data_IF_394527398723
#
_entry.id   IF_394527398723
#
_cell.length_a   1.000
_cell.length_b   1.000
_cell.length_c   1.000
_cell.angle_alpha   90.00
_cell.angle_beta   90.00
_cell.angle_gamma   90.00
#
_symmetry.space_group_name_H-M   'P 1'
#
loop_
_entity.id
_entity.type
_entity.pdbx_description
1 polymer ?
#
# COMPACT_ATOMS: atom_id res chain seq x y z
N UNK A 1 -0.95 53.06 26.87
CA UNK A 1 -1.83 52.72 25.35
C UNK A 1 -2.51 51.81 25.77
N UNK A 2 -3.92 52.05 25.74
CA UNK A 2 -4.96 50.81 25.77
C UNK A 2 -5.18 50.03 24.40
N UNK A 3 -4.80 49.52 23.84
CA UNK A 3 -5.70 48.68 22.75
C UNK A 3 -6.19 47.12 22.75
N UNK A 4 -7.51 47.29 22.50
CA UNK A 4 -8.21 46.35 22.76
C UNK A 4 -8.40 45.16 21.64
N UNK A 5 -9.29 43.86 22.29
CA UNK A 5 -10.07 43.12 20.83
C UNK A 5 -9.37 42.00 20.13
N UNK A 6 -9.25 41.24 19.59
CA UNK A 6 -10.65 40.53 19.40
C UNK A 6 -10.42 38.73 19.66
N UNK A 7 -11.49 38.48 20.23
CA UNK A 7 -11.69 37.13 20.98
C UNK A 7 -12.88 36.78 19.69
N UNK A 8 -12.20 35.68 18.54
CA UNK A 8 -12.97 34.74 17.81
C UNK A 8 -13.57 33.62 18.09
N UNK A 9 -14.81 33.36 18.55
CA UNK A 9 -15.59 32.34 18.68
C UNK A 9 -15.71 30.95 17.81
N UNK A 10 -15.54 29.75 18.79
CA UNK A 10 -15.26 28.29 18.15
C UNK A 10 -16.95 28.59 17.57
N UNK A 11 -17.12 27.85 16.31
CA UNK A 11 -18.15 27.20 15.96
C UNK A 11 -18.25 25.61 16.19
N UNK A 12 -18.51 24.75 16.99
CA UNK A 12 -18.86 23.85 16.36
C UNK A 12 -20.48 23.27 15.57
N UNK A 13 -19.90 22.57 14.41
CA UNK A 13 -21.38 21.90 13.72
C UNK A 13 -21.25 20.74 14.08
N UNK A 14 -22.32 20.25 14.59
CA UNK A 14 -22.74 18.86 14.43
C UNK A 14 -23.13 18.28 13.78
N UNK A 15 -22.62 17.44 12.98
CA UNK A 15 -23.27 16.46 11.87
C UNK A 15 -23.58 14.96 12.41
N UNK A 16 -24.70 14.88 12.94
CA UNK A 16 -25.34 13.89 12.90
C UNK A 16 -25.65 12.64 11.77
N UNK A 17 -25.00 11.64 11.85
CA UNK A 17 -25.38 10.64 10.57
C UNK A 17 -26.50 10.10 10.92
N UNK A 18 -26.83 9.90 10.16
CA UNK A 18 -28.40 8.48 10.47
C UNK A 18 -28.19 7.66 9.60
N UNK A 19 -27.46 6.33 9.91
CA UNK A 19 -27.57 5.15 9.26
C UNK A 19 -28.99 4.49 9.02
N UNK A 20 -29.40 4.65 7.81
CA UNK A 20 -30.63 3.34 7.37
C UNK A 20 -29.79 2.42 7.04
N UNK A 21 -30.56 1.24 7.32
CA UNK A 21 -30.26 -0.16 7.27
C UNK A 21 -31.14 -0.98 6.29
N UNK A 22 -30.15 -1.26 4.88
CA UNK A 22 -31.05 -2.12 4.13
C UNK A 22 -31.36 -3.61 4.63
N UNK A 23 -32.96 -3.59 4.50
CA UNK A 23 -33.72 -5.09 4.65
C UNK A 23 -33.19 -5.96 3.80
N UNK A 24 -32.80 -7.10 3.75
CA UNK A 24 -32.59 -8.35 2.79
C UNK A 24 -33.84 -9.00 2.96
N UNK A 25 -34.88 -9.16 1.95
CA UNK A 25 -35.65 -9.78 1.58
C UNK A 25 -35.62 -11.16 0.69
N UNK A 26 -35.46 -12.36 1.36
CA UNK A 26 -35.64 -13.81 0.88
C UNK A 26 -36.73 -13.66 -0.35
N UNK A 27 -36.38 -14.35 -1.26
CA UNK A 27 -37.78 -15.40 -2.15
C UNK A 27 -37.13 -16.28 -3.20
N UNK A 28 -37.52 -17.11 -2.64
CA UNK A 28 -38.50 -18.28 -3.30
C UNK A 28 -37.74 -19.05 -4.68
N UNK A 29 -37.53 -20.50 -4.14
CA UNK A 29 -37.63 -21.39 -4.92
C UNK A 29 -38.39 -21.75 -5.82
N UNK A 30 -38.46 -21.76 -7.48
CA UNK A 30 -39.11 -21.98 -8.26
C UNK A 30 -38.64 -23.43 -9.16
N UNK A 31 -38.88 -24.96 -8.80
CA UNK A 31 -38.69 -25.61 -10.22
C UNK A 31 -39.40 -25.45 -11.15
N UNK A 32 -38.95 -25.65 -12.47
CA UNK A 32 -39.45 -26.39 -13.37
C UNK A 32 -38.60 -27.20 -14.33
N UNK A 33 -39.42 -28.77 -14.05
CA UNK A 33 -39.08 -29.97 -14.55
C UNK A 33 -39.50 -30.16 -16.15
N UNK A 34 -38.73 -30.06 -16.85
CA UNK A 34 -39.49 -30.49 -18.46
C UNK A 34 -38.38 -31.37 -19.13
N UNK A 35 -38.34 -32.85 -18.79
CA UNK A 35 -38.24 -33.89 -19.78
C UNK A 35 -36.97 -34.41 -20.68
N UNK A 36 -36.56 -35.45 -20.36
CA UNK A 36 -35.37 -36.07 -20.85
C UNK A 36 -35.82 -36.72 -22.82
N UNK A 37 -34.81 -37.37 -23.79
CA UNK A 37 -33.80 -37.70 -23.55
C UNK A 37 -33.25 -38.34 -24.92
N UNK A 38 -32.50 -39.52 -25.84
CA UNK A 38 -30.92 -39.18 -25.16
C UNK A 38 -30.14 -39.04 -26.65
N UNK A 39 -28.18 -39.37 -26.28
CA UNK A 39 -27.72 -39.70 -26.72
C UNK A 39 -26.44 -40.42 -26.10
N UNK A 40 -25.92 -41.69 -25.83
CA UNK A 40 -24.69 -42.06 -25.56
C UNK A 40 -23.36 -41.42 -25.32
N UNK A 41 -22.71 -41.82 -24.88
CA UNK A 41 -21.89 -42.59 -24.76
C UNK A 41 -20.44 -43.28 -23.29
N UNK A 42 -20.62 -44.14 -22.72
CA UNK A 42 -20.05 -44.53 -21.69
C UNK A 42 -18.97 -44.51 -21.62
N UNK A 43 -17.70 -44.31 -20.97
CA UNK A 43 -16.25 -44.57 -21.52
C UNK A 43 -15.96 -44.36 -20.14
N UNK A 44 -15.81 -45.63 -18.91
CA UNK A 44 -15.38 -45.95 -17.92
C UNK A 44 -13.35 -45.97 -18.08
N UNK A 45 -13.08 -45.26 -17.27
CA UNK A 45 -11.93 -45.20 -17.11
C UNK A 45 -11.52 -45.10 -15.43
N UNK A 46 -11.38 -46.55 -15.05
CA UNK A 46 -10.78 -46.62 -13.51
C UNK A 46 -9.71 -45.99 -13.05
N UNK A 47 -10.30 -44.76 -12.56
CA UNK A 47 -8.72 -44.10 -12.64
C UNK A 47 -7.98 -43.99 -10.76
N UNK A 48 -7.77 -45.39 -10.77
CA UNK A 48 -7.13 -45.24 -9.00
C UNK A 48 -5.77 -44.62 -8.76
N UNK A 49 -6.41 -43.30 -8.68
CA UNK A 49 -5.48 -42.41 -8.16
C UNK A 49 -5.22 -41.78 -6.54
N UNK A 50 -4.06 -42.95 -5.80
CA UNK A 50 -3.76 -42.15 -3.84
C UNK A 50 -4.55 -40.99 -3.92
N UNK A 51 -5.30 -41.33 -2.39
CA UNK A 51 -5.34 -40.56 -1.52
C UNK A 51 -3.60 -40.72 -0.83
N UNK A 52 -2.77 -39.30 -1.25
CA UNK A 52 -1.50 -38.69 -0.79
C UNK A 52 -1.84 -37.45 -1.10
N UNK A 53 -2.05 -36.29 0.06
CA UNK A 53 -1.11 -36.14 1.14
C UNK A 53 -2.47 -35.32 2.50
N UNK A 54 -1.57 -35.75 3.34
CA UNK A 54 -2.20 -34.32 4.51
C UNK A 54 -2.05 -32.88 3.62
N UNK A 55 -2.91 -32.14 3.05
CA UNK A 55 -2.68 -31.00 2.20
C UNK A 55 -3.51 -29.51 3.67
N UNK A 56 -2.09 -29.25 4.60
CA UNK A 56 -1.87 -28.47 4.83
C UNK A 56 -2.48 -26.97 4.67
N UNK A 57 -3.51 -26.66 4.29
CA UNK A 57 -3.99 -25.21 3.87
C UNK A 57 -3.45 -24.56 4.21
N UNK A 58 -2.17 -23.56 4.29
CA UNK A 58 -1.90 -22.66 4.96
C UNK A 58 -2.72 -21.11 4.36
N UNK A 59 -3.55 -20.47 5.06
CA UNK A 59 -4.26 -19.68 4.74
C UNK A 59 -3.60 -17.87 4.69
N UNK A 60 -2.78 -17.50 4.13
CA UNK A 60 -2.39 -16.14 4.08
C UNK A 60 -2.97 -15.33 3.68
N UNK A 61 -4.15 -15.16 2.99
CA UNK A 61 -4.64 -14.07 2.54
C UNK A 61 -5.26 -12.99 3.67
N UNK A 62 -5.41 -11.92 2.84
CA UNK A 62 -5.14 -10.68 3.17
C UNK A 62 -6.79 -10.53 4.30
N UNK A 63 -7.48 -11.16 4.37
CA UNK A 63 -8.81 -11.06 5.71
C UNK A 63 -8.30 -11.81 6.67
N UNK A 64 -7.18 -13.02 6.53
CA UNK A 64 -7.31 -13.50 7.52
C UNK A 64 -5.75 -12.42 8.43
N UNK A 65 -4.93 -12.37 7.48
CA UNK A 65 -3.77 -11.18 8.07
C UNK A 65 -4.59 -9.74 8.79
N UNK A 66 -5.75 -9.48 8.28
CA UNK A 66 -6.35 -8.59 8.84
C UNK A 66 -7.47 -8.60 10.09
N UNK A 67 -7.23 -10.06 10.45
CA UNK A 67 -8.26 -10.60 11.46
C UNK A 67 -6.32 -10.98 12.67
N UNK A 68 -5.57 -11.25 12.57
CA UNK A 68 -4.69 -11.61 13.12
C UNK A 68 -4.14 -11.53 14.14
N UNK A 69 -3.44 -12.20 15.20
CA UNK A 69 -2.94 -11.54 16.16
C UNK A 69 -1.47 -11.47 16.46
N UNK A 70 -1.11 -10.13 16.25
CA UNK A 70 0.40 -9.60 16.11
C UNK A 70 1.44 -9.28 18.07
N UNK A 71 2.29 -9.73 18.06
CA UNK A 71 2.97 -9.38 19.16
C UNK A 71 3.81 -8.97 19.11
N UNK A 72 5.34 -8.41 20.26
CA UNK A 72 6.80 -8.06 20.04
C UNK A 72 6.40 -6.22 19.49
N UNK A 73 5.48 -5.57 19.49
CA UNK A 73 5.38 -4.11 18.85
C UNK A 73 6.01 -3.53 20.43
N UNK A 74 6.83 -2.54 20.53
CA UNK A 74 7.57 -2.02 21.62
C UNK A 74 6.14 -1.33 22.14
N UNK A 75 6.66 -1.20 23.47
CA UNK A 75 5.60 0.17 23.98
C UNK A 75 4.05 -0.47 24.63
N UNK A 76 3.54 -1.53 23.46
CA UNK A 76 2.06 -2.13 23.68
C UNK A 76 2.06 -3.19 25.07
N UNK A 77 3.15 -4.10 25.67
CA UNK A 77 3.27 -5.18 26.50
C UNK A 77 2.67 -6.59 26.07
N UNK A 78 1.80 -6.76 25.02
CA UNK A 78 0.88 -7.76 24.78
C UNK A 78 1.14 -7.91 23.16
N UNK A 79 -0.03 -8.90 23.20
CA UNK A 79 -0.76 -8.95 21.67
C UNK A 79 -1.67 -8.43 21.35
N UNK A 80 -1.82 -7.98 20.28
CA UNK A 80 -3.04 -6.55 19.34
C UNK A 80 -3.38 -7.61 18.62
N UNK A 81 -4.84 -7.66 18.72
CA UNK A 81 -5.91 -8.36 17.57
C UNK A 81 -6.51 -7.26 16.63
N UNK A 82 -5.93 -7.22 15.32
CA UNK A 82 -6.16 -6.92 14.38
C UNK A 82 -7.96 -7.04 13.81
N UNK A 83 -8.30 -5.91 13.79
CA UNK A 83 -9.91 -6.05 13.31
C UNK A 83 -10.00 -5.27 11.97
N UNK A 84 -9.98 -6.07 11.04
CA UNK A 84 -9.69 -5.39 9.57
C UNK A 84 -8.67 -4.45 9.01
N UNK A 85 -7.54 -4.89 9.73
CA UNK A 85 -5.94 -4.57 10.03
C UNK A 85 -5.59 -3.60 11.15
N UNK A 86 -6.66 -2.59 11.58
CA UNK A 86 -6.60 -2.02 12.47
C UNK A 86 -6.77 -2.53 14.22
N UNK A 87 -5.98 -1.82 14.92
CA UNK A 87 -6.03 -2.21 16.41
C UNK A 87 -5.84 -0.60 16.77
N UNK A 88 -7.01 0.10 18.02
CA UNK A 88 -6.47 0.85 18.59
C UNK A 88 -6.61 0.46 20.01
N UNK A 89 -5.77 0.92 21.25
CA UNK A 89 -5.54 1.31 22.67
C UNK A 89 -6.14 1.79 23.08
N UNK A 90 -6.34 1.80 24.39
CA UNK A 90 -7.24 2.44 25.31
C UNK A 90 -6.22 3.85 25.14
N UNK A 91 -7.17 5.24 25.32
CA UNK A 91 -6.58 6.85 25.39
C UNK A 91 -5.91 7.03 26.48
N UNK A 92 -5.08 7.66 26.46
CA UNK A 92 -3.86 8.09 26.96
C UNK A 92 -4.20 8.37 28.54
N UNK A 93 -4.83 8.82 28.70
CA UNK A 93 -6.06 9.80 29.70
C UNK A 93 -7.69 9.66 29.52
N UNK A 94 -8.49 9.70 30.18
CA UNK A 94 -9.91 9.30 30.27
C UNK A 94 -10.26 10.26 29.45
N UNK A 95 -11.10 9.84 29.04
CA UNK A 95 -12.03 11.08 27.76
C UNK A 95 -10.90 11.98 26.86
N UNK A 96 -9.74 11.22 26.43
CA UNK A 96 -8.70 11.85 25.71
C UNK A 96 -9.10 11.21 23.95
N UNK A 97 -9.03 11.80 23.64
CA UNK A 97 -8.54 11.71 21.90
C UNK A 97 -7.49 10.71 20.96
N UNK A 98 -6.25 10.69 21.78
CA UNK A 98 -4.91 10.12 21.53
C UNK A 98 -5.11 8.76 22.32
N UNK A 99 -4.30 7.81 21.29
CA UNK A 99 -4.88 6.62 21.71
C UNK A 99 -3.90 6.33 20.77
N UNK A 100 -3.18 4.35 21.17
CA UNK A 100 -2.01 4.52 20.28
C UNK A 100 -2.95 3.35 19.03
N UNK A 101 -2.40 3.17 18.29
CA UNK A 101 -3.20 2.63 16.59
C UNK A 101 -1.99 1.52 16.26
N UNK A 102 -2.62 0.42 15.53
CA UNK A 102 -1.77 -0.33 14.32
C UNK A 102 -2.20 -1.01 13.52
N UNK A 103 -1.75 0.07 12.07
CA UNK A 103 -2.32 -0.65 11.03
C UNK A 103 -1.66 -1.68 10.45
N UNK A 104 -2.04 -2.52 9.53
CA UNK A 104 -1.73 -3.33 8.89
C UNK A 104 -1.35 -2.82 7.28
N UNK A 105 0.23 -3.42 6.58
CA UNK A 105 0.24 -2.20 5.48
C UNK A 105 -0.19 -3.08 4.54
N UNK A 106 -1.79 -3.52 3.91
CA UNK A 106 -2.21 -4.18 3.66
C UNK A 106 -2.31 -4.28 2.17
N UNK A 107 -1.57 -3.46 1.01
CA UNK A 107 -0.71 -3.69 0.17
C UNK A 107 0.61 -4.50 0.22
N UNK A 108 1.39 -4.49 1.10
CA UNK A 108 2.19 -5.03 1.36
C UNK A 108 2.71 -6.43 1.94
N UNK A 109 2.40 -7.44 1.26
CA UNK A 109 2.87 -8.89 2.11
C UNK A 109 3.27 -9.70 1.27
N UNK A 110 4.12 -10.21 1.56
CA UNK A 110 5.14 -11.14 1.18
C UNK A 110 4.80 -12.86 1.83
N UNK A 111 5.10 -13.52 0.54
CA UNK A 111 4.62 -14.98 1.00
C UNK A 111 5.76 -15.91 0.36
N UNK A 112 6.29 -16.45 1.08
CA UNK A 112 7.44 -17.22 0.57
C UNK A 112 7.98 -18.05 1.60
N UNK A 113 9.10 -18.91 1.87
CA UNK A 113 9.69 -20.04 2.39
C UNK A 113 11.16 -18.89 3.11
N UNK A 114 11.19 -18.97 4.49
CA UNK A 114 12.23 -18.29 5.46
C UNK A 114 13.11 -19.15 5.97
N UNK A 115 12.85 -20.63 6.00
CA UNK A 115 13.88 -21.65 6.75
C UNK A 115 13.71 -22.87 5.77
N UNK A 116 14.84 -23.65 6.06
CA UNK A 116 15.24 -25.12 5.44
C UNK A 116 14.26 -25.88 4.87
N UNK A 117 12.83 -25.95 5.43
CA UNK A 117 12.04 -27.18 5.67
C UNK A 117 10.83 -26.22 4.80
N UNK A 118 10.92 -25.18 3.66
CA UNK A 118 10.57 -24.53 2.64
C UNK A 118 8.84 -24.24 3.01
N UNK A 119 8.58 -24.84 4.20
CA UNK A 119 7.19 -24.45 4.44
C UNK A 119 6.32 -22.80 4.51
N UNK A 120 5.50 -22.36 3.60
CA UNK A 120 5.82 -20.68 3.44
C UNK A 120 5.50 -20.05 4.01
N UNK A 121 5.90 -18.94 4.64
CA UNK A 121 5.34 -18.02 5.31
C UNK A 121 5.16 -16.50 5.34
N UNK A 122 4.43 -16.18 5.98
CA UNK A 122 3.63 -14.43 5.57
C UNK A 122 5.00 -13.36 6.20
N UNK A 123 5.00 -12.48 5.81
CA UNK A 123 5.97 -11.39 6.36
C UNK A 123 5.08 -10.25 5.84
N UNK A 124 4.61 -9.51 7.13
CA UNK A 124 3.95 -8.03 6.93
C UNK A 124 4.61 -7.17 7.18
N UNK A 125 3.98 -6.27 6.93
CA UNK A 125 4.68 -5.22 7.92
C UNK A 125 3.59 -3.94 8.63
N UNK A 126 3.45 -4.02 9.80
CA UNK A 126 2.98 -3.15 10.57
C UNK A 126 3.34 -1.68 11.19
N UNK A 127 2.23 -0.47 11.07
CA UNK A 127 2.65 0.54 11.59
C UNK A 127 1.83 1.17 12.82
N UNK A 128 2.67 1.38 13.54
CA UNK A 128 2.47 1.55 15.08
C UNK A 128 2.45 3.08 15.34
N UNK A 129 1.34 3.65 15.80
CA UNK A 129 1.43 5.34 16.35
C UNK A 129 1.00 5.24 17.37
N UNK A 130 1.68 5.45 18.44
CA UNK A 130 1.94 6.03 19.82
C UNK A 130 1.00 7.03 20.20
N UNK A 131 0.57 7.75 19.43
CA UNK A 131 0.13 9.17 19.50
C UNK A 131 1.21 10.23 18.95
N UNK A 132 0.96 11.70 18.89
CA UNK A 132 2.01 12.77 18.49
C UNK A 132 2.39 12.47 17.28
N UNK A 133 3.73 12.64 16.72
CA UNK A 133 4.22 12.79 15.44
C UNK A 133 4.74 11.20 14.57
N UNK A 134 5.37 10.49 15.84
CA UNK A 134 5.95 9.33 15.73
C UNK A 134 5.45 8.22 15.28
N UNK A 135 5.83 7.34 13.84
CA UNK A 135 5.05 6.50 12.99
C UNK A 135 6.74 5.77 12.84
N UNK A 136 5.91 4.28 13.53
CA UNK A 136 6.72 3.14 13.99
C UNK A 136 6.61 1.99 13.10
N UNK A 137 7.55 1.72 11.99
CA UNK A 137 7.75 0.67 11.00
C UNK A 137 7.99 -1.02 11.59
N UNK A 138 7.31 -1.91 11.73
CA UNK A 138 7.37 -3.11 12.18
C UNK A 138 7.60 -3.89 10.94
N UNK A 139 8.57 -5.13 11.30
CA UNK A 139 7.88 -6.35 10.22
C UNK A 139 7.64 -7.72 11.36
N UNK A 140 5.93 -7.59 10.40
CA UNK A 140 6.03 -9.46 11.62
C UNK A 140 5.92 -10.80 10.54
N UNK A 141 6.28 -11.61 11.12
CA UNK A 141 6.15 -13.05 10.42
C UNK A 141 5.44 -13.78 11.31
N UNK A 142 4.56 -14.36 9.95
CA UNK A 142 3.17 -15.53 10.29
C UNK A 142 3.19 -16.52 9.46
N UNK A 143 3.47 -17.50 10.31
CA UNK A 143 3.32 -19.20 10.54
C UNK A 143 2.35 -19.85 10.84
N UNK A 144 1.93 -20.81 10.48
CA UNK A 144 1.38 -21.92 10.78
C UNK A 144 1.91 -22.40 11.78
N UNK A 145 1.74 -22.93 12.83
CA UNK A 145 1.76 -23.85 13.70
C UNK A 145 1.11 -24.70 14.48
N UNK A 146 0.65 -25.67 14.27
CA UNK A 146 -0.15 -26.87 14.79
C UNK A 146 -1.77 -26.60 14.54
N UNK A 147 -1.80 -25.81 12.79
CA UNK A 147 -3.06 -25.67 12.14
C UNK A 147 -3.22 -23.88 12.68
N UNK A 148 -2.68 -23.79 13.81
CA UNK A 148 -2.87 -21.91 13.68
C UNK A 148 -2.02 -21.36 13.13
N UNK A 149 -2.53 -19.81 12.69
CA UNK A 149 -1.48 -18.50 12.55
C UNK A 149 -1.27 -17.87 13.65
N UNK A 150 0.18 -18.01 13.60
CA UNK A 150 0.63 -17.44 14.59
C UNK A 150 1.67 -16.43 14.30
N UNK A 151 2.11 -15.17 14.85
CA UNK A 151 2.90 -14.31 14.49
C UNK A 151 4.14 -14.45 15.52
N UNK A 152 5.07 -15.21 14.61
CA UNK A 152 6.40 -15.94 15.34
C UNK A 152 7.70 -14.82 15.72
N UNK A 153 7.86 -13.87 14.76
CA UNK A 153 8.85 -13.08 15.30
C UNK A 153 7.99 -11.34 14.65
N UNK A 154 9.06 -10.36 15.54
CA UNK A 154 8.61 -9.17 14.87
C UNK A 154 9.97 -8.27 15.11
N UNK A 155 10.08 -7.09 14.43
CA UNK A 155 11.41 -6.38 14.52
C UNK A 155 11.01 -4.97 14.26
N UNK A 156 11.46 -4.31 15.13
CA UNK A 156 11.18 -2.83 14.77
C UNK A 156 12.26 -2.13 13.21
N UNK A 157 11.76 -1.48 12.81
CA UNK A 157 12.56 -0.96 11.40
C UNK A 157 13.07 0.48 11.52
N UNK A 158 12.17 1.23 12.02
CA UNK A 158 12.19 2.92 11.99
C UNK A 158 11.57 3.74 12.31
N UNK A 159 11.67 4.69 12.89
CA UNK A 159 10.37 6.01 12.69
C UNK A 159 10.09 6.85 11.37
N UNK A 160 9.02 6.98 11.18
CA UNK A 160 8.18 7.65 9.77
C UNK A 160 9.20 6.79 8.55
N UNK A 161 9.56 5.52 8.40
CA UNK A 161 10.10 4.75 7.65
C UNK A 161 8.82 4.52 6.53
N UNK A 162 9.29 5.02 4.85
CA UNK A 162 8.31 4.40 3.99
C UNK A 162 8.76 3.59 3.23
N UNK A 163 7.55 2.67 2.76
CA UNK A 163 7.70 1.23 2.43
C UNK A 163 8.19 1.53 0.68
N UNK A 164 8.89 0.98 -0.20
CA UNK A 164 9.44 1.25 -1.42
C UNK A 164 9.01 -0.29 -1.81
N UNK A 165 9.29 -1.76 -1.24
CA UNK A 165 8.80 -3.05 -1.13
C UNK A 165 9.82 -4.28 -0.19
N UNK A 166 9.13 -4.64 -0.31
CA UNK A 166 8.84 -6.00 0.65
C UNK A 166 8.54 -7.33 -0.56
N UNK A 167 9.83 -8.10 -0.38
CA UNK A 167 10.22 -9.26 -0.68
C UNK A 167 10.73 -10.38 -0.17
N UNK A 168 10.51 -11.65 0.13
CA UNK A 168 11.20 -12.87 0.42
C UNK A 168 12.04 -13.72 -0.85
N UNK A 169 13.48 -13.36 -0.54
CA UNK A 169 14.23 -13.99 -1.60
C UNK A 169 15.53 -14.40 -1.15
N UNK A 170 15.64 -16.27 -1.44
CA UNK A 170 16.45 -17.29 -1.15
C UNK A 170 16.49 -16.82 0.47
N UNK A 171 15.49 -17.20 1.36
CA UNK A 171 15.14 -17.22 2.49
C UNK A 171 15.56 -15.96 3.61
N UNK A 172 15.24 -14.83 2.79
CA UNK A 172 15.84 -13.45 3.37
C UNK A 172 14.57 -12.71 2.90
N UNK A 173 14.37 -11.92 3.99
CA UNK A 173 13.60 -10.45 3.94
C UNK A 173 13.98 -9.52 3.41
N UNK A 174 14.07 -9.11 2.17
CA UNK A 174 14.18 -7.83 1.83
C UNK A 174 13.34 -6.36 1.53
N UNK A 175 13.93 -5.86 2.54
CA UNK A 175 12.72 -4.23 2.75
C UNK A 175 13.07 -3.20 1.63
N UNK A 176 13.06 -2.86 0.59
CA UNK A 176 13.66 -1.49 0.33
C UNK A 176 12.25 -0.38 1.06
N UNK A 177 13.77 0.66 1.72
CA UNK A 177 12.81 1.93 2.06
C UNK A 177 13.57 3.27 1.73
N UNK A 178 12.58 4.41 2.32
CA UNK A 178 12.95 5.74 2.22
C UNK A 178 12.93 5.84 3.76
N UNK A 179 14.32 6.38 4.28
CA UNK A 179 13.84 6.19 5.55
C UNK A 179 14.79 8.23 5.79
N UNK A 180 15.01 8.64 7.18
CA UNK A 180 15.70 9.81 7.88
C UNK A 180 17.44 9.64 7.72
N UNK A 181 18.55 9.89 6.99
CA UNK A 181 19.49 10.15 6.82
C UNK A 181 20.20 10.95 8.14
N UNK A 182 21.41 11.01 8.04
CA UNK A 182 21.70 11.19 8.94
C UNK A 182 21.73 12.92 9.25
N UNK A 183 21.79 13.66 8.17
CA UNK A 183 21.64 15.31 8.49
C UNK A 183 19.28 15.20 7.98
N UNK A 184 18.65 14.52 7.86
CA UNK A 184 17.70 14.73 7.53
C UNK A 184 16.90 14.80 9.07
N UNK A 185 15.85 16.02 8.81
CA UNK A 185 14.68 16.39 9.86
C UNK A 185 13.78 14.85 10.04
N UNK A 186 13.30 14.69 10.76
CA UNK A 186 12.70 13.71 10.99
C UNK A 186 11.37 13.46 9.86
N UNK A 187 10.99 14.78 10.08
CA UNK A 187 9.61 14.89 8.96
C UNK A 187 9.71 14.40 7.42
N UNK A 188 10.92 14.26 7.58
CA UNK A 188 11.77 14.90 5.69
C UNK A 188 12.67 13.75 5.58
N UNK A 189 12.22 12.51 5.68
CA UNK A 189 13.41 11.16 5.37
C UNK A 189 13.76 11.49 3.79
N UNK A 190 14.73 11.26 3.51
CA UNK A 190 15.36 11.11 2.29
C UNK A 190 16.37 10.20 1.68
N UNK A 191 16.80 9.04 2.63
CA UNK A 191 17.61 8.15 2.74
C UNK A 191 17.34 6.72 1.72
N UNK A 192 17.64 6.47 0.39
CA UNK A 192 16.91 5.40 0.26
C UNK A 192 17.96 3.65 0.30
N UNK A 193 17.68 2.76 1.43
CA UNK A 193 18.57 1.99 1.85
C UNK A 193 17.63 0.54 1.59
N UNK A 194 18.66 -0.37 1.64
CA UNK A 194 17.45 -1.56 1.71
C UNK A 194 18.24 -2.59 2.87
N UNK A 195 17.66 -3.36 3.82
CA UNK A 195 17.54 -3.70 5.00
C UNK A 195 17.45 -5.16 4.32
N UNK A 196 17.81 -6.18 5.16
CA UNK A 196 17.89 -7.93 5.10
C UNK A 196 17.66 -7.97 6.32
N UNK A 197 17.09 -9.50 6.31
CA UNK A 197 16.64 -10.24 7.68
C UNK A 197 16.76 -11.47 7.29
N UNK A 198 17.10 -12.72 8.21
CA UNK A 198 16.86 -13.95 8.23
C UNK A 198 16.41 -14.45 9.33
N UNK A 199 15.54 -15.30 8.91
CA UNK A 199 14.89 -15.58 10.36
C UNK A 199 15.78 -16.59 11.27
N UNK A 200 15.74 -16.34 12.54
CA UNK A 200 16.75 -17.63 13.16
C UNK A 200 15.97 -17.78 14.81
N UNK A 201 15.93 -18.94 15.17
CA UNK A 201 14.51 -19.72 16.07
C UNK A 201 13.97 -18.13 16.43
N UNK A 202 12.68 -18.26 15.40
CA UNK A 202 12.01 -17.24 15.61
C UNK A 202 12.37 -15.67 16.10
N UNK A 203 13.57 -15.79 15.61
CA UNK A 203 13.89 -13.72 15.94
C UNK A 203 14.43 -13.39 14.32
N UNK A 204 13.83 -12.49 13.80
CA UNK A 204 14.85 -11.84 12.87
C UNK A 204 15.96 -11.22 13.17
N UNK A 205 17.03 -11.57 12.77
CA UNK A 205 18.65 -10.56 12.63
C UNK A 205 18.70 -10.25 11.44
N UNK A 206 19.26 -8.65 11.55
CA UNK A 206 19.27 -7.81 9.97
C UNK A 206 21.07 -8.48 9.75
N UNK A 207 20.69 -8.68 7.99
CA UNK A 207 22.37 -8.48 7.70
C UNK A 207 22.80 -7.65 7.37
N UNK A 208 23.85 -7.13 7.05
CA UNK A 208 24.34 -6.04 6.15
C UNK A 208 23.86 -6.16 4.59
N UNK A 209 23.72 -5.10 4.15
CA UNK A 209 23.54 -4.67 2.47
C UNK A 209 24.63 -4.46 2.19
N UNK A 210 24.94 -4.66 0.52
CA UNK A 210 25.91 -4.13 0.04
C UNK A 210 25.67 -3.01 -0.95
N UNK A 211 24.16 -3.03 -0.77
CA UNK A 211 23.63 -1.85 -1.60
C UNK A 211 23.96 -0.03 -0.79
N UNK A 212 24.77 0.54 -1.51
CA UNK A 212 25.15 1.80 -1.36
C UNK A 212 23.49 2.73 -1.06
N UNK A 213 23.58 3.56 0.32
CA UNK A 213 22.37 4.02 0.84
C UNK A 213 22.84 5.53 0.13
N UNK A 214 21.48 5.81 -0.99
CA UNK A 214 21.08 6.88 -1.84
C UNK A 214 20.16 7.72 -1.70
N UNK A 215 20.26 8.97 -1.87
CA UNK A 215 19.16 10.09 -1.84
C UNK A 215 17.85 9.92 -2.59
N UNK A 216 17.16 10.15 -1.88
CA UNK A 216 15.72 10.00 -2.83
C UNK A 216 15.31 11.28 -3.72
N UNK A 217 15.35 10.73 -4.71
CA UNK A 217 15.52 11.46 -6.43
C UNK A 217 14.56 10.24 -7.49
N UNK A 218 13.95 11.53 -8.85
CA UNK A 218 13.48 10.47 -9.35
C UNK A 218 14.20 9.51 -10.10
N UNK A 219 15.30 9.26 -10.30
CA UNK A 219 16.12 8.40 -10.73
C UNK A 219 15.68 7.08 -9.82
N UNK A 220 15.35 6.74 -8.91
CA UNK A 220 14.59 5.72 -7.94
C UNK A 220 13.40 5.06 -8.62
N UNK A 221 13.11 6.00 -9.51
CA UNK A 221 11.78 5.47 -10.20
C UNK A 221 11.88 4.66 -11.47
N UNK A 222 12.85 4.80 -11.86
CA UNK A 222 13.39 3.93 -13.24
C UNK A 222 13.34 2.89 -12.76
N UNK A 223 13.29 2.10 -13.69
CA UNK A 223 12.55 0.47 -14.07
C UNK A 223 11.63 -0.16 -13.74
N UNK A 224 10.58 1.36 -12.95
CA UNK A 224 9.33 1.13 -13.14
C UNK A 224 8.45 1.12 -13.70
N UNK A 225 7.19 0.41 -14.46
CA UNK A 225 6.64 1.41 -14.55
C UNK A 225 5.15 1.06 -13.49
N UNK A 226 4.68 2.48 -13.71
CA UNK A 226 3.46 2.65 -12.99
C UNK A 226 2.00 2.77 -13.52
N UNK A 227 1.12 2.71 -12.77
CA UNK A 227 -0.50 2.92 -13.42
C UNK A 227 -1.21 3.58 -12.59
N UNK A 228 -1.97 4.18 -12.50
CA UNK A 228 -2.19 5.33 -11.91
C UNK A 228 -3.52 4.67 -11.10
N UNK A 229 -3.77 4.18 -10.00
CA UNK A 229 -4.72 3.67 -9.03
C UNK A 229 -5.67 4.86 -8.65
N UNK A 230 -5.47 5.70 -8.72
CA UNK A 230 -6.34 6.63 -7.50
C UNK A 230 -5.76 8.43 -8.06
N UNK A 231 -6.98 8.96 -8.33
CA UNK A 231 -6.54 10.24 -8.40
C UNK A 231 -6.74 11.42 -7.48
N UNK A 232 -7.06 11.20 -6.07
CA UNK A 232 -6.84 11.27 -4.95
C UNK A 232 -7.83 10.25 -3.89
N UNK A 233 -7.05 10.52 -2.27
CA UNK A 233 -7.64 9.71 -1.56
C UNK A 233 -9.23 9.62 -1.67
N UNK A 234 -9.74 8.65 -1.24
CA UNK A 234 -11.24 8.50 -1.93
C UNK A 234 -11.87 8.51 -3.17
N UNK A 235 -11.19 8.85 -4.51
CA UNK A 235 -11.31 9.09 -5.74
C UNK A 235 -10.45 7.77 -6.74
N UNK A 236 -11.03 6.58 -6.84
CA UNK A 236 -10.65 5.34 -7.20
C UNK A 236 -10.47 6.16 -8.94
N UNK A 237 -9.47 5.66 -9.58
CA UNK A 237 -9.95 5.11 -11.43
C UNK A 237 -10.46 4.46 -11.21
N UNK A 238 -11.15 4.41 -12.23
CA UNK A 238 -12.28 3.39 -12.95
C UNK A 238 -10.94 2.36 -13.52
N UNK A 239 -11.11 0.80 -13.50
CA UNK A 239 -10.47 -0.05 -13.95
C UNK A 239 -10.44 -0.25 -15.36
N UNK A 240 -11.20 0.45 -16.37
CA UNK A 240 -10.60 0.64 -17.69
C UNK A 240 -9.66 1.42 -18.25
N UNK A 241 -9.37 2.59 -17.28
CA UNK A 241 -8.42 3.32 -17.39
C UNK A 241 -7.27 3.17 -17.84
N UNK A 242 -6.34 3.92 -18.92
CA UNK A 242 -5.02 3.14 -18.94
C UNK A 242 -4.01 4.55 -19.02
N UNK A 243 -3.60 4.77 -17.40
CA UNK A 243 -2.89 6.02 -17.41
C UNK A 243 -1.66 5.32 -16.35
N UNK A 244 -0.36 5.62 -17.17
CA UNK A 244 0.81 4.87 -17.16
C UNK A 244 1.79 6.36 -16.58
N UNK A 245 2.82 5.67 -15.67
CA UNK A 245 3.84 6.54 -16.04
C UNK A 245 4.93 5.96 -15.51
N UNK A 246 5.94 6.23 -15.84
CA UNK A 246 7.26 6.17 -16.34
C UNK A 246 8.37 7.07 -16.34
N UNK A 247 9.69 7.05 -15.44
CA UNK A 247 10.27 7.98 -15.29
C UNK A 247 11.49 7.50 -16.51
N UNK A 248 12.12 8.15 -17.57
CA UNK A 248 13.04 8.02 -18.12
C UNK A 248 14.21 9.37 -18.46
N UNK A 249 15.36 9.03 -17.85
CA UNK A 249 16.03 10.60 -18.40
C UNK A 249 15.74 11.84 -17.87
N UNK A 250 15.15 12.38 -17.19
CA UNK A 250 14.30 13.01 -16.44
C UNK A 250 13.43 13.58 -17.02
N UNK A 251 12.60 12.82 -17.19
CA UNK A 251 11.12 12.87 -17.86
C UNK A 251 9.97 12.44 -17.09
N UNK A 252 9.01 12.32 -17.19
CA UNK A 252 7.75 11.48 -17.33
C UNK A 252 7.19 11.29 -18.47
N UNK A 253 7.13 9.96 -18.84
CA UNK A 253 6.44 9.70 -19.84
C UNK A 253 5.48 8.65 -19.71
N UNK A 254 4.44 8.38 -20.92
CA UNK A 254 3.10 7.12 -20.35
C UNK A 254 2.63 7.39 -21.34
N UNK A 255 1.22 7.09 -20.62
CA UNK A 255 0.13 7.18 -21.90
C UNK A 255 -1.15 7.23 -20.57
N UNK A 256 -1.75 8.16 -21.07
CA UNK A 256 -3.58 8.90 -20.85
C UNK A 256 -4.33 7.96 -21.85
N UNK A 257 -4.90 6.56 -21.62
CA UNK A 257 -5.79 6.60 -22.51
C UNK A 257 -5.17 5.59 -24.11
N UNK A 258 -5.61 6.65 -25.04
CA UNK A 258 -5.00 6.17 -25.89
C UNK A 258 -3.76 7.27 -26.42
N UNK A 259 -3.29 8.32 -25.62
CA UNK A 259 -2.22 9.32 -26.19
C UNK A 259 -1.28 8.96 -25.27
N UNK A 260 -0.10 8.77 -25.96
CA UNK A 260 1.44 9.03 -25.02
C UNK A 260 1.74 10.42 -24.68
N UNK A 261 1.86 10.82 -23.50
CA UNK A 261 2.98 11.84 -23.12
C UNK A 261 4.22 11.87 -22.38
N UNK A 262 4.90 12.91 -22.55
CA UNK A 262 6.96 13.22 -22.55
C UNK A 262 6.27 14.80 -21.26
N UNK A 263 6.47 14.76 -20.07
CA UNK A 263 6.96 16.15 -19.65
C UNK A 263 8.05 16.11 -18.62
N UNK A 264 9.51 17.08 -19.03
CA UNK A 264 10.32 17.06 -18.18
C UNK A 264 10.49 17.52 -16.37
N UNK A 265 10.83 16.72 -15.66
CA UNK A 265 11.47 16.81 -14.24
C UNK A 265 12.67 16.97 -13.83
N UNK A 266 12.48 18.04 -12.86
CA UNK A 266 13.73 18.50 -12.37
C UNK A 266 13.49 18.16 -10.73
N UNK A 267 14.66 17.49 -10.35
CA UNK A 267 14.91 17.31 -9.10
C UNK A 267 14.79 18.36 -8.41
N UNK A 268 14.52 18.50 -6.94
CA UNK A 268 14.67 20.06 -6.13
C UNK A 268 16.07 19.30 -4.67
N UNK A 269 16.10 20.47 -4.02
CA UNK A 269 17.32 20.11 -2.97
C UNK A 269 16.39 19.03 -2.07
N UNK A 270 15.40 18.84 -1.91
CA UNK A 270 14.72 18.69 -0.87
C UNK A 270 14.23 17.32 -1.13
N UNK A 271 14.25 16.41 -0.59
CA UNK A 271 14.17 14.44 -0.31
C UNK A 271 12.71 14.92 -1.16
N UNK A 272 12.91 13.82 -2.73
CA UNK A 272 11.29 13.65 -2.99
C UNK A 272 10.83 14.78 -3.82
N UNK A 273 10.85 16.31 -3.20
CA UNK A 273 10.76 17.33 -4.35
C UNK A 273 11.24 17.57 -5.47
N UNK A 274 10.18 17.90 -6.21
CA UNK A 274 10.50 18.14 -7.74
C UNK A 274 9.69 19.42 -8.26
N UNK A 275 9.44 19.66 -9.66
CA UNK A 275 9.54 20.50 -10.49
C UNK A 275 8.96 19.81 -11.68
N UNK A 276 7.94 19.94 -11.90
CA UNK A 276 7.32 19.30 -13.33
C UNK A 276 7.16 20.55 -14.14
N UNK A 277 7.66 21.04 -15.69
CA UNK A 277 7.32 21.63 -16.38
C UNK A 277 6.94 21.37 -17.36
N UNK A 278 5.83 21.62 -17.13
CA UNK A 278 4.35 21.73 -17.47
C UNK A 278 4.25 22.17 -19.35
N UNK A 279 5.12 23.22 -19.06
CA UNK A 279 5.75 24.53 -21.09
C UNK A 279 6.29 23.52 -21.74
N UNK A 280 7.51 22.34 -21.30
CA UNK A 280 8.00 21.20 -22.18
C UNK A 280 6.62 19.97 -21.80
N UNK A 281 5.96 19.66 -22.00
CA UNK A 281 4.88 18.69 -22.08
C UNK A 281 4.52 18.94 -23.30
N UNK A 282 5.11 17.32 -24.15
CA UNK A 282 4.64 16.91 -25.58
C UNK A 282 3.24 15.63 -25.22
N UNK A 283 2.52 16.07 -25.89
CA UNK A 283 1.25 14.85 -25.64
C UNK A 283 0.56 14.76 -27.11
N UNK A 284 0.56 13.63 -27.85
CA UNK A 284 -0.32 13.12 -28.99
C UNK A 284 -1.33 13.56 -29.20
N UNK A 285 -2.13 13.69 -30.36
CA UNK A 285 -3.57 14.31 -30.09
C UNK A 285 -4.25 12.86 -31.26
N UNK A 286 -4.77 11.97 -30.34
CA UNK A 286 -5.25 10.82 -31.10
C UNK A 286 -6.85 11.04 -30.85
N UNK A 287 -8.05 10.37 -31.84
CA UNK A 287 -9.42 10.94 -31.33
C UNK A 287 -9.69 9.32 -30.38
N UNK A 288 -9.41 9.00 -29.36
CA UNK A 288 -9.72 7.92 -28.25
C UNK A 288 -11.44 7.30 -28.37
N UNK A 289 -11.37 6.33 -28.21
CA UNK A 289 -12.65 5.33 -28.91
C UNK A 289 -13.43 5.46 -26.94
N UNK A 290 -12.73 5.94 -26.14
CA UNK A 290 -13.36 6.24 -24.81
C UNK A 290 -13.58 7.13 -24.59
N UNK A 291 -15.67 7.50 -24.31
CA UNK A 291 -16.02 8.69 -24.10
C UNK A 291 -15.39 9.66 -23.34
N UNK A 292 -14.57 9.12 -21.93
CA UNK A 292 -14.13 9.96 -21.20
C UNK A 292 -12.67 10.56 -21.03
N UNK A 293 -12.30 9.76 -22.33
CA UNK A 293 -10.74 10.44 -22.92
C UNK A 293 -10.14 11.37 -22.71
N UNK A 294 -10.69 12.71 -23.25
CA UNK A 294 -10.58 14.09 -22.89
C UNK A 294 -10.85 14.47 -21.61
N UNK A 295 -11.57 14.00 -20.56
CA UNK A 295 -11.83 14.21 -19.58
C UNK A 295 -10.38 14.03 -18.49
N UNK A 296 -10.56 12.39 -18.60
CA UNK A 296 -9.41 11.98 -17.84
C UNK A 296 -7.62 12.32 -18.27
N UNK A 297 -7.45 12.97 -19.79
CA UNK A 297 -6.57 13.63 -20.19
C UNK A 297 -6.06 14.81 -19.39
N UNK A 298 -7.33 15.92 -19.82
CA UNK A 298 -7.36 17.15 -19.06
C UNK A 298 -6.83 17.12 -17.82
N UNK A 299 -7.46 16.44 -16.58
CA UNK A 299 -7.45 15.93 -15.24
C UNK A 299 -5.83 15.48 -14.87
N UNK A 300 -5.93 14.56 -15.30
CA UNK A 300 -4.47 14.08 -15.42
C UNK A 300 -3.07 14.64 -15.17
N UNK A 301 -3.34 15.25 -16.66
CA UNK A 301 -2.17 16.98 -16.92
C UNK A 301 -1.89 17.98 -16.04
N UNK A 302 -3.38 18.63 -15.84
CA UNK A 302 -3.49 19.52 -14.60
C UNK A 302 -3.01 18.75 -13.55
N UNK A 303 -3.36 17.91 -12.88
CA UNK A 303 -2.70 17.21 -11.96
C UNK A 303 -1.23 17.15 -11.87
N UNK A 304 -0.60 16.62 -12.92
CA UNK A 304 0.48 15.99 -13.34
C UNK A 304 1.70 17.35 -13.31
N UNK A 305 1.43 18.55 -14.09
CA UNK A 305 1.96 19.52 -14.14
C UNK A 305 1.93 20.23 -12.85
N UNK A 306 1.44 19.78 -11.76
CA UNK A 306 0.95 20.57 -10.96
C UNK A 306 1.34 19.55 -9.64
N UNK A 307 2.51 18.58 -9.64
CA UNK A 307 3.26 18.18 -9.00
C UNK A 307 4.43 18.47 -8.13
N UNK A 308 4.15 18.77 -6.72
CA UNK A 308 5.16 19.14 -6.21
C UNK A 308 6.33 17.88 -5.13
N UNK A 309 6.05 16.81 -4.73
CA UNK A 309 6.72 16.04 -4.44
C UNK A 309 6.29 14.54 -5.00
N UNK A 310 7.02 13.46 -5.19
CA UNK A 310 6.90 11.84 -5.13
C UNK A 310 7.31 11.24 -3.48
N UNK A 311 6.82 10.27 -3.22
CA UNK A 311 7.27 9.59 -2.08
C UNK A 311 6.40 8.03 -2.81
N UNK A 312 7.26 7.20 -1.88
CA UNK A 312 6.28 6.10 -1.38
C UNK A 312 5.48 5.71 -0.79
N UNK A 313 5.03 5.03 -0.52
CA UNK A 313 3.57 4.28 0.37
C UNK A 313 3.40 3.28 -0.05
N UNK A 314 3.93 2.13 0.90
CA UNK A 314 3.04 0.42 1.07
C UNK A 314 3.39 0.02 -0.48
N UNK A 315 4.41 0.29 -1.12
CA UNK A 315 5.40 -0.21 -2.18
C UNK A 315 4.58 0.65 -3.53
N UNK A 316 3.74 1.64 -3.54
CA UNK A 316 2.82 2.35 -4.32
C UNK A 316 3.52 3.57 -4.63
N UNK A 317 3.52 4.47 -5.48
CA UNK A 317 4.26 5.38 -5.90
C UNK A 317 2.77 6.68 -5.92
N UNK A 318 3.31 7.67 -4.86
CA UNK A 318 2.67 8.80 -4.77
C UNK A 318 3.83 10.11 -4.73
N UNK A 319 2.00 10.87 -5.30
CA UNK A 319 2.22 12.38 -6.65
C UNK A 319 1.71 13.08 -6.00
N UNK A 320 2.06 14.25 -5.03
CA UNK A 320 1.72 15.09 -4.18
C UNK A 320 1.79 16.31 -5.15
N UNK A 321 0.79 16.64 -5.43
CA UNK A 321 0.04 17.85 -6.51
C UNK A 321 -0.59 19.11 -5.31
N UNK A 322 -0.51 19.96 -6.51
CA UNK A 322 -1.49 21.45 -5.52
C UNK A 322 -2.28 21.94 -7.10
N UNK A 323 -3.77 22.30 -6.90
CA UNK A 323 -4.22 22.66 -8.01
C UNK A 323 -5.57 23.04 -7.63
N UNK A 324 -5.77 24.65 -7.79
CA UNK A 324 -6.57 25.35 -7.31
C UNK A 324 -6.35 25.58 -5.78
N UNK A 325 -5.72 25.71 -4.89
CA UNK A 325 -5.00 26.11 -3.44
C UNK A 325 -5.28 24.25 -2.80
N UNK A 326 -5.90 23.96 -3.47
CA UNK A 326 -6.17 22.36 -2.94
C UNK A 326 -5.08 21.27 -2.91
N UNK A 327 -4.26 20.78 -1.70
CA UNK A 327 -3.29 19.76 -2.26
C UNK A 327 -4.09 18.03 -2.43
N UNK A 328 -3.68 17.20 -3.37
CA UNK A 328 -4.02 16.03 -3.07
C UNK A 328 -3.07 15.28 -3.77
N UNK A 329 -2.84 13.61 -3.85
CA UNK A 329 -1.98 12.81 -3.86
C UNK A 329 -2.69 11.79 -4.83
N UNK A 330 -1.99 12.00 -6.24
CA UNK A 330 -2.41 10.85 -7.26
C UNK A 330 -1.94 9.61 -6.82
N UNK A 331 -1.86 8.25 -6.01
CA UNK A 331 -1.54 6.88 -6.31
C UNK A 331 -1.61 5.87 -7.79
N UNK A 332 -0.46 5.47 -7.88
CA UNK A 332 -0.05 4.51 -8.77
C UNK A 332 0.44 3.17 -8.37
N UNK A 333 -0.42 2.03 -8.41
CA UNK A 333 0.72 1.25 -8.23
C UNK A 333 1.88 0.14 -9.21
N UNK A 334 2.22 -0.75 -9.33
CA UNK A 334 3.27 -1.06 -9.83
C UNK A 334 2.48 -2.01 -10.95
N UNK A 335 3.03 -1.98 -12.25
CA UNK A 335 1.88 -2.62 -13.49
C UNK A 335 2.45 -4.13 -13.09
N UNK A 336 1.75 -5.33 -12.78
CA UNK A 336 2.10 -6.45 -12.46
C UNK A 336 1.84 -6.99 -13.86
N UNK A 337 3.36 -7.45 -14.00
CA UNK A 337 3.48 -7.98 -15.68
C UNK A 337 3.34 -9.23 -15.58
#
# INVERSE_FOLDING_TARGET
MKRFISVFMSLFAIYSSTIMAAEITTLGSHVIELQQKPSSSLTTYTTHLRLSSNDQSFDYSLPVLQQAYYQGIDSIGGTVHLQQGLWAGEPYQPGGNVMPQVMLLNDLIAIGPLTANNDPMAVVLLNYSPGGSGQYLYIAVMAYQHNKLVNIATHYVGDRVRVKGLVIKSHQIIVDVIQAGKNDPACCPGDVARHIWILKQDKLVETPSHQQIVRLTPAILANTEWQLESWRYGDPVSNSSKISLRYINGHFVGMVDCNNYTITVKPLLSPGSIKVLGQHAAVTTRTCNALLAPHYQKRYLEQLTNVTQFTYFAGKLALTYQVNHHTGVMIFSTLKK
#
